data_IF_750150826818
#
_entry.id   IF_750150826818
#
_cell.length_a   1.000
_cell.length_b   1.000
_cell.length_c   1.000
_cell.angle_alpha   90.00
_cell.angle_beta   90.00
_cell.angle_gamma   90.00
#
_symmetry.space_group_name_H-M   'P 1'
#
loop_
_entity.id
_entity.type
_entity.pdbx_description
1 polymer ?
#
# COMPACT_ATOMS: atom_id res chain seq x y z
N UNK A 1 -5.05 -12.80 28.95
CA UNK A 1 -4.23 -11.75 28.81
C UNK A 1 -5.28 -10.34 29.51
N UNK A 2 -4.27 -10.10 30.74
CA UNK A 2 -5.04 -8.31 31.24
C UNK A 2 -4.85 -7.64 30.30
N UNK A 3 -5.59 -6.59 29.83
CA UNK A 3 -5.99 -5.38 29.00
C UNK A 3 -4.17 -4.75 29.05
N UNK A 4 -3.61 -4.98 30.25
CA UNK A 4 -2.41 -4.43 30.17
C UNK A 4 -1.06 -4.86 29.45
N UNK A 5 -1.22 -6.43 29.27
CA UNK A 5 -0.41 -7.29 28.26
C UNK A 5 -0.36 -7.10 27.15
N UNK A 6 -2.07 -6.89 27.01
CA UNK A 6 -2.72 -6.28 25.32
C UNK A 6 -1.97 -4.76 25.02
N UNK A 7 -1.73 -4.14 25.84
CA UNK A 7 -1.78 -2.70 25.72
C UNK A 7 0.17 -2.94 25.35
N UNK A 8 0.84 -3.41 26.05
CA UNK A 8 2.49 -3.32 25.79
C UNK A 8 2.32 -4.28 24.68
N UNK A 9 1.75 -5.31 24.11
CA UNK A 9 2.46 -5.72 22.81
C UNK A 9 1.38 -4.98 21.93
N UNK A 10 0.30 -4.14 22.11
CA UNK A 10 0.01 -3.51 20.67
C UNK A 10 0.66 -2.03 20.56
N UNK A 11 1.60 -1.85 22.06
CA UNK A 11 2.23 -0.18 22.18
C UNK A 11 3.98 -0.79 21.35
N UNK A 12 4.58 -1.91 21.48
CA UNK A 12 5.78 -2.36 21.32
C UNK A 12 5.74 -2.05 19.55
N UNK A 13 5.10 -2.40 19.14
CA UNK A 13 5.24 -2.36 17.31
C UNK A 13 5.27 -0.53 17.23
N UNK A 14 4.27 0.25 17.42
CA UNK A 14 3.75 1.48 17.43
C UNK A 14 5.18 2.64 18.16
N UNK A 15 5.47 1.84 18.93
CA UNK A 15 6.86 2.59 19.68
C UNK A 15 7.62 2.45 18.96
N UNK A 16 7.98 1.67 18.42
CA UNK A 16 9.04 0.84 17.46
C UNK A 16 9.15 2.06 16.47
N UNK A 17 8.07 1.94 15.47
CA UNK A 17 7.61 3.30 14.73
C UNK A 17 7.79 4.53 14.78
N UNK A 18 7.01 4.89 15.70
CA UNK A 18 7.69 6.58 16.78
C UNK A 18 9.05 6.40 16.81
N UNK A 19 9.56 5.86 17.42
CA UNK A 19 11.32 6.11 17.70
C UNK A 19 12.12 6.08 16.40
N UNK A 20 11.76 5.09 15.31
CA UNK A 20 12.31 5.65 13.89
C UNK A 20 12.02 6.65 13.65
N UNK A 21 10.61 6.70 13.52
CA UNK A 21 10.03 8.75 13.13
C UNK A 21 11.20 9.40 13.65
N UNK A 22 11.28 9.57 14.82
CA UNK A 22 11.81 10.54 15.49
C UNK A 22 13.07 10.52 15.14
N UNK A 23 13.86 9.22 15.09
CA UNK A 23 14.88 9.13 14.46
C UNK A 23 15.65 10.10 13.43
N UNK A 24 14.37 9.85 12.59
CA UNK A 24 13.93 10.16 10.79
C UNK A 24 14.41 11.83 11.15
N UNK A 25 13.67 12.22 11.96
CA UNK A 25 13.29 13.83 12.49
C UNK A 25 14.70 14.18 12.79
N UNK A 26 15.33 13.72 13.73
CA UNK A 26 16.50 13.74 14.39
C UNK A 26 17.74 14.46 13.23
N UNK A 27 17.79 13.03 12.25
CA UNK A 27 18.25 13.06 11.05
C UNK A 27 18.53 14.32 10.27
N UNK A 28 17.22 14.30 9.93
CA UNK A 28 16.94 15.34 9.25
C UNK A 28 16.73 17.23 9.57
N UNK A 29 17.28 16.87 11.08
CA UNK A 29 17.72 18.70 11.89
C UNK A 29 18.51 19.44 10.76
N UNK A 30 18.55 20.53 11.10
CA UNK A 30 19.97 21.28 10.10
C UNK A 30 21.15 20.98 10.62
N UNK A 31 21.69 20.89 12.08
CA UNK A 31 22.46 20.71 12.49
C UNK A 31 22.70 19.02 12.24
N UNK A 32 22.43 18.47 11.65
CA UNK A 32 23.24 17.02 11.60
C UNK A 32 22.98 16.51 10.31
N UNK A 33 21.71 17.18 9.13
CA UNK A 33 21.93 17.20 7.93
C UNK A 33 22.39 16.10 7.13
N UNK A 34 22.14 15.08 7.64
CA UNK A 34 22.10 13.45 7.09
C UNK A 34 21.16 12.76 6.38
N UNK A 35 19.96 13.31 6.76
CA UNK A 35 18.63 13.13 5.64
C UNK A 35 17.95 14.42 5.69
N UNK A 36 18.92 15.32 4.81
CA UNK A 36 18.86 16.14 4.27
C UNK A 36 17.82 16.31 2.60
N UNK A 37 17.57 17.12 2.19
CA UNK A 37 16.64 16.62 1.22
C UNK A 37 17.37 15.87 0.15
N UNK A 38 18.19 15.74 -0.37
CA UNK A 38 18.25 15.14 -1.82
C UNK A 38 18.79 13.43 -0.90
N UNK A 39 19.18 13.41 0.03
CA UNK A 39 19.61 11.89 1.07
C UNK A 39 18.41 11.64 0.64
N UNK A 40 17.36 12.13 1.55
CA UNK A 40 16.12 11.84 0.89
C UNK A 40 15.70 10.85 -0.09
N UNK A 41 15.71 12.34 -1.30
CA UNK A 41 14.97 11.47 -2.56
C UNK A 41 16.17 10.47 -3.51
N UNK A 42 17.58 10.25 -2.69
CA UNK A 42 18.23 9.14 -3.31
C UNK A 42 17.70 7.82 -2.99
N UNK A 43 17.36 7.67 -1.38
CA UNK A 43 17.18 6.67 -0.34
C UNK A 43 15.72 6.17 -0.68
N UNK A 44 14.93 7.38 -0.98
CA UNK A 44 13.49 7.26 -1.59
C UNK A 44 13.55 6.31 -2.92
N UNK A 45 14.62 6.55 -3.82
CA UNK A 45 14.39 5.96 -4.84
C UNK A 45 15.05 4.34 -4.88
N UNK A 46 16.17 4.03 -4.09
CA UNK A 46 16.35 2.84 -3.32
C UNK A 46 15.33 2.19 -3.03
N UNK A 47 14.56 2.60 -2.40
CA UNK A 47 13.47 2.05 -1.96
C UNK A 47 11.95 1.65 -2.33
N UNK A 48 12.21 2.51 -3.95
CA UNK A 48 11.15 2.55 -5.15
C UNK A 48 11.67 1.39 -5.62
N UNK A 49 13.07 1.14 -6.01
CA UNK A 49 13.55 0.42 -7.49
C UNK A 49 13.89 -0.91 -6.87
N UNK A 50 14.46 -1.14 -5.61
CA UNK A 50 14.96 -2.56 -4.93
C UNK A 50 14.51 -2.82 -3.91
N UNK A 51 14.49 -2.12 -2.78
CA UNK A 51 14.19 -2.62 -1.58
C UNK A 51 12.43 -2.95 -1.23
N UNK A 52 11.68 -2.37 -1.85
CA UNK A 52 10.38 -2.87 -2.15
C UNK A 52 10.15 -3.76 -3.11
N UNK A 53 10.84 -3.72 -4.29
CA UNK A 53 10.59 -5.02 -4.94
C UNK A 53 11.25 -6.35 -4.39
N UNK A 54 12.31 -6.04 -4.21
CA UNK A 54 13.26 -7.45 -3.00
C UNK A 54 12.02 -7.55 -1.79
N UNK A 55 11.34 -6.89 -1.08
CA UNK A 55 10.64 -7.13 0.34
C UNK A 55 8.99 -7.90 -0.27
N UNK A 56 8.83 -7.38 -1.51
CA UNK A 56 7.07 -8.24 -1.69
C UNK A 56 7.54 -9.33 -2.66
N UNK A 57 8.71 -9.74 -3.38
CA UNK A 57 9.17 -10.40 -4.00
C UNK A 57 9.18 -11.61 -3.10
N UNK A 58 10.78 -11.83 -2.58
CA UNK A 58 10.87 -12.79 -1.38
C UNK A 58 9.75 -13.02 -0.17
N UNK A 59 8.71 -12.85 0.10
CA UNK A 59 8.07 -12.79 1.21
C UNK A 59 7.03 -13.65 0.36
N UNK A 60 6.87 -13.30 -0.78
CA UNK A 60 5.65 -13.78 -2.09
C UNK A 60 6.62 -15.28 -2.29
N UNK A 61 7.36 -15.16 -2.51
CA UNK A 61 8.52 -17.16 -2.43
C UNK A 61 8.21 -17.79 -1.87
N UNK A 62 9.02 -16.90 -0.61
CA UNK A 62 9.18 -18.02 1.08
C UNK A 62 7.67 -18.25 1.58
N UNK A 63 6.74 -17.43 1.40
CA UNK A 63 5.33 -17.89 2.59
C UNK A 63 4.28 -18.27 1.35
N UNK A 64 4.22 -18.05 0.14
CA UNK A 64 3.36 -18.60 -0.38
C UNK A 64 3.36 -20.19 -1.40
N UNK A 65 1.97 -20.78 -0.93
CA UNK A 65 2.25 -22.24 -2.15
C UNK A 65 0.85 -21.62 -3.00
N UNK A 66 0.33 -22.94 -3.67
CA UNK A 66 -0.46 -23.17 -4.40
C UNK A 66 -1.82 -23.19 -3.44
N UNK A 67 -1.33 -24.47 -3.14
CA UNK A 67 -2.32 -25.33 -1.52
C UNK A 67 -2.52 -23.85 -0.33
N UNK A 68 -1.49 -23.36 -0.24
CA UNK A 68 -1.72 -22.21 0.93
C UNK A 68 -2.84 -21.27 -0.01
N UNK A 69 -3.04 -20.60 -1.05
CA UNK A 69 -3.72 -19.97 -1.92
C UNK A 69 -5.30 -20.58 -1.42
N UNK A 70 -5.08 -21.89 -2.05
CA UNK A 70 -7.14 -22.26 -1.66
C UNK A 70 -7.31 -22.04 -0.60
N UNK A 71 -5.93 -22.72 0.07
CA UNK A 71 -6.90 -22.79 1.51
C UNK A 71 -7.13 -21.69 2.35
N UNK A 72 -6.91 -20.41 1.81
CA UNK A 72 -6.78 -19.25 2.51
C UNK A 72 -7.29 -18.48 1.82
N UNK A 73 -8.18 -18.43 0.62
CA UNK A 73 -8.68 -17.87 -0.56
C UNK A 73 -9.17 -16.47 0.39
N UNK A 74 -10.45 -16.66 1.29
CA UNK A 74 -11.03 -15.83 1.83
C UNK A 74 -9.94 -14.39 2.38
N UNK A 75 -8.66 -14.47 2.36
CA UNK A 75 -7.72 -13.36 2.68
C UNK A 75 -7.74 -12.28 1.60
N UNK A 76 -7.32 -12.65 0.82
CA UNK A 76 -7.01 -11.95 -0.29
C UNK A 76 -8.29 -11.42 -0.59
N UNK A 77 -9.60 -12.28 -0.74
CA UNK A 77 -11.03 -11.42 -0.90
C UNK A 77 -10.83 -10.37 0.51
N UNK A 78 -10.47 -10.90 1.95
CA UNK A 78 -11.01 -9.86 2.65
C UNK A 78 -10.16 -8.61 2.75
N UNK A 79 -9.03 -9.14 2.22
CA UNK A 79 -8.33 -7.48 1.99
C UNK A 79 -8.55 -6.55 0.77
N UNK A 80 -9.32 -7.46 -0.24
CA UNK A 80 -9.69 -6.58 -1.48
C UNK A 80 -10.89 -5.90 -0.76
N UNK A 81 -11.68 -6.56 -0.35
CA UNK A 81 -12.78 -5.68 0.54
C UNK A 81 -12.80 -4.92 1.64
N UNK A 82 -11.76 -4.57 2.43
CA UNK A 82 -10.89 -3.41 3.06
C UNK A 82 -10.91 -2.11 2.55
N UNK A 83 -9.81 -2.89 1.18
CA UNK A 83 -9.57 -1.41 -0.12
C UNK A 83 -10.89 -0.95 -0.28
N UNK A 84 -11.67 -1.63 -0.97
CA UNK A 84 -12.89 -1.18 -1.25
C UNK A 84 -13.91 -0.07 -0.29
N UNK A 85 -14.12 -0.71 0.95
CA UNK A 85 -14.83 0.08 1.70
C UNK A 85 -13.42 1.20 2.44
N UNK A 86 -12.27 0.90 2.46
CA UNK A 86 -11.91 2.19 3.25
C UNK A 86 -11.86 2.99 1.79
N UNK A 87 -11.93 3.04 0.42
CA UNK A 87 -12.06 3.58 -0.55
C UNK A 87 -13.21 4.42 -0.35
N UNK A 88 -14.02 3.90 -0.34
CA UNK A 88 -15.81 4.45 -0.28
C UNK A 88 -15.64 5.28 0.85
N UNK A 89 -15.57 5.09 2.14
CA UNK A 89 -15.32 6.03 3.19
C UNK A 89 -14.45 6.89 3.06
N UNK A 90 -13.11 7.00 2.40
CA UNK A 90 -12.47 7.86 2.41
C UNK A 90 -13.11 8.74 1.18
N UNK A 91 -13.17 8.30 0.14
CA UNK A 91 -14.44 9.64 -1.01
C UNK A 91 -15.48 10.37 0.07
N UNK A 92 -16.22 9.81 0.84
CA UNK A 92 -16.86 10.30 1.51
C UNK A 92 -16.35 11.33 2.83
N UNK A 93 -15.37 10.96 3.20
CA UNK A 93 -14.83 11.59 3.82
C UNK A 93 -14.24 12.87 3.30
N UNK A 94 -13.93 12.74 1.97
CA UNK A 94 -13.50 13.96 1.05
C UNK A 94 -14.77 15.18 1.47
N UNK A 95 -16.01 14.49 1.10
CA UNK A 95 -16.88 15.26 0.59
C UNK A 95 -17.40 16.15 2.21
N UNK A 96 -17.08 14.97 2.98
CA UNK A 96 -17.56 15.71 4.30
C UNK A 96 -16.49 16.79 4.78
N UNK A 97 -15.71 16.83 4.90
CA UNK A 97 -14.15 17.77 4.94
C UNK A 97 -14.49 18.68 4.14
N UNK A 98 -14.68 18.66 2.62
CA UNK A 98 -14.88 19.55 1.49
C UNK A 98 -13.13 19.31 1.57
N UNK A 99 -12.22 18.37 1.64
CA UNK A 99 -10.96 18.52 1.84
C UNK A 99 -10.05 18.96 -0.04
N UNK A 100 -8.96 19.64 0.05
CA UNK A 100 -8.42 20.45 -0.79
C UNK A 100 -7.70 19.25 -2.01
N UNK A 101 -7.55 19.02 -3.03
CA UNK A 101 -7.69 18.59 -4.46
C UNK A 101 -6.44 17.54 -3.90
N UNK A 102 -5.15 18.53 -3.60
CA UNK A 102 -3.67 17.66 -3.31
C UNK A 102 -4.43 16.99 -2.50
N UNK A 103 -5.04 17.07 -1.27
CA UNK A 103 -5.27 15.64 -0.20
C UNK A 103 -5.94 14.29 -0.57
N UNK A 104 -6.51 14.95 -1.70
CA UNK A 104 -7.68 13.79 -1.52
C UNK A 104 -7.03 11.92 -2.13
N UNK A 105 -5.76 12.52 -3.22
CA UNK A 105 -5.32 11.02 -2.65
C UNK A 105 -4.77 10.63 -1.76
N UNK A 106 -4.38 11.70 -0.93
CA UNK A 106 -3.43 10.83 0.69
C UNK A 106 -4.71 10.09 1.50
N UNK A 107 -6.35 11.22 1.50
CA UNK A 107 -7.49 10.88 2.14
C UNK A 107 -7.87 9.51 1.71
N UNK A 108 -7.90 9.12 0.97
CA UNK A 108 -8.75 7.52 -0.11
C UNK A 108 -7.74 6.72 0.22
N UNK A 109 -5.80 6.76 -0.24
CA UNK A 109 -4.84 6.03 0.33
C UNK A 109 -4.82 5.22 1.54
N UNK A 110 -5.16 6.45 2.19
CA UNK A 110 -4.93 6.50 3.92
C UNK A 110 -6.16 5.36 4.66
N UNK A 111 -7.37 5.93 3.97
CA UNK A 111 -8.27 5.34 4.43
C UNK A 111 -8.67 3.71 3.95
N UNK A 112 -8.13 3.60 2.72
CA UNK A 112 -8.36 2.20 2.09
C UNK A 112 -6.93 1.36 2.73
N UNK A 113 -5.71 1.81 2.39
CA UNK A 113 -4.27 0.57 2.91
C UNK A 113 -4.08 0.66 4.30
N UNK A 114 -4.54 -0.24 5.08
CA UNK A 114 -3.61 -0.50 6.38
C UNK A 114 -2.41 -0.96 6.35
N UNK A 115 -1.83 -1.08 7.49
CA UNK A 115 -0.21 -1.30 7.72
C UNK A 115 -0.40 -2.85 8.17
N UNK A 116 -0.46 -3.68 6.85
CA UNK A 116 -0.27 -5.29 7.14
C UNK A 116 0.51 -6.03 6.79
N UNK A 117 1.54 -5.15 6.86
CA UNK A 117 3.52 -5.76 6.66
C UNK A 117 3.83 -5.48 8.51
N UNK A 118 4.29 -4.44 9.08
CA UNK A 118 4.80 -4.12 10.48
C UNK A 118 3.97 -5.21 12.06
N UNK A 119 2.50 -4.21 11.58
CA UNK A 119 1.67 -4.86 13.12
C UNK A 119 1.43 -6.08 12.85
N UNK A 120 1.12 -6.99 11.96
CA UNK A 120 0.64 -7.97 12.46
C UNK A 120 1.81 -9.56 12.61
N UNK A 121 2.47 -9.05 11.57
CA UNK A 121 4.05 -9.54 12.21
C UNK A 121 4.33 -9.22 13.64
N UNK A 122 3.67 -8.53 14.49
CA UNK A 122 4.76 -8.47 16.11
C UNK A 122 3.11 -8.82 16.53
N UNK A 123 2.07 -8.35 16.64
CA UNK A 123 0.92 -8.55 17.22
C UNK A 123 0.26 -9.70 17.36
N UNK A 124 0.44 -10.46 16.35
CA UNK A 124 0.12 -11.96 16.15
C UNK A 124 1.19 -13.03 17.21
N UNK A 125 2.65 -13.36 16.81
CA UNK A 125 3.15 -13.90 17.84
C UNK A 125 2.93 -13.85 19.22
N UNK A 126 3.05 -12.24 19.62
CA UNK A 126 2.26 -12.10 20.92
C UNK A 126 1.45 -12.84 21.36
N UNK A 127 0.28 -12.12 20.70
CA UNK A 127 -1.28 -13.00 21.13
C UNK A 127 -0.82 -14.33 21.33
N UNK A 128 -0.36 -15.34 20.24
CA UNK A 128 0.04 -16.47 20.51
C UNK A 128 0.81 -16.82 21.57
N UNK A 129 1.97 -16.00 22.16
CA UNK A 129 2.81 -16.19 23.26
C UNK A 129 2.25 -16.11 24.71
N UNK A 130 1.06 -15.91 24.58
CA UNK A 130 0.11 -15.34 25.62
C UNK A 130 -0.56 -16.51 26.55
N UNK A 131 -0.44 -16.35 27.63
CA UNK A 131 -0.80 -17.33 28.85
C UNK A 131 -2.40 -17.26 28.38
N UNK A 132 -2.96 -19.04 28.34
CA UNK A 132 -4.44 -18.85 27.72
C UNK A 132 -5.19 -18.41 26.49
N UNK A 133 -4.04 -18.00 25.68
CA UNK A 133 -4.30 -17.78 24.49
C UNK A 133 -5.83 -18.50 23.84
N UNK A 134 -6.56 -17.73 23.05
CA UNK A 134 -7.91 -18.53 22.30
C UNK A 134 -7.42 -19.56 21.27
N UNK A 135 -5.86 -19.79 20.78
CA UNK A 135 -5.55 -20.04 19.11
C UNK A 135 -4.80 -21.82 19.30
N UNK A 136 -4.64 -22.01 20.87
CA UNK A 136 -4.23 -23.43 21.04
C UNK A 136 -3.14 -22.98 21.12
N UNK A 137 -1.60 -24.26 20.85
CA UNK A 137 -0.56 -24.13 21.25
C UNK A 137 0.30 -23.13 21.10
N UNK A 138 1.25 -22.37 21.33
CA UNK A 138 2.06 -21.12 21.29
C UNK A 138 2.58 -21.57 19.83
N UNK A 139 3.55 -22.61 19.60
CA UNK A 139 4.29 -22.79 18.62
C UNK A 139 3.62 -22.90 17.49
N UNK A 140 2.65 -23.92 17.45
CA UNK A 140 2.06 -23.72 16.03
C UNK A 140 0.61 -22.40 15.63
N UNK A 141 0.65 -21.67 16.97
CA UNK A 141 -0.06 -20.68 16.99
C UNK A 141 0.93 -19.61 16.08
N UNK A 142 1.79 -19.56 16.78
CA UNK A 142 2.97 -18.38 16.45
C UNK A 142 3.39 -19.04 14.48
N UNK A 143 3.62 -20.06 13.93
CA UNK A 143 4.09 -20.80 12.49
C UNK A 143 2.66 -20.32 11.69
N UNK A 144 1.44 -20.23 12.15
CA UNK A 144 0.14 -20.32 11.30
C UNK A 144 0.20 -19.17 11.12
N UNK A 145 0.14 -18.31 12.58
CA UNK A 145 0.10 -16.78 12.69
C UNK A 145 0.81 -15.61 11.90
N UNK A 146 2.78 -16.60 11.76
CA UNK A 146 3.13 -15.47 10.64
C UNK A 146 2.82 -15.78 9.31
N UNK A 147 2.79 -17.11 9.05
CA UNK A 147 2.16 -17.61 7.79
C UNK A 147 0.64 -16.57 7.26
N UNK A 148 0.40 -16.45 8.48
CA UNK A 148 -1.08 -15.46 7.75
C UNK A 148 -0.78 -14.14 7.78
N UNK A 149 0.43 -13.45 8.52
CA UNK A 149 0.57 -12.05 8.11
C UNK A 149 1.38 -11.60 7.01
N UNK A 150 2.38 -12.89 6.82
CA UNK A 150 3.06 -12.39 5.80
C UNK A 150 2.43 -12.53 3.98
N UNK A 151 1.33 -13.34 4.42
CA UNK A 151 0.23 -13.49 3.04
C UNK A 151 -0.36 -11.94 2.85
N UNK A 152 -0.51 -11.91 4.33
CA UNK A 152 -1.49 -10.14 4.33
C UNK A 152 -0.80 -8.94 3.72
N UNK A 153 0.75 -9.37 4.15
CA UNK A 153 1.56 -8.19 4.09
C UNK A 153 1.79 -8.27 1.97
N UNK A 154 2.39 -9.46 2.34
CA UNK A 154 1.97 -9.43 0.52
C UNK A 154 1.45 -9.70 -0.32
N UNK A 155 -0.20 -9.63 -0.37
CA UNK A 155 -1.54 -8.55 -0.95
C UNK A 155 -1.47 -7.58 -0.71
N UNK A 156 -1.50 -7.33 0.50
CA UNK A 156 -1.32 -6.16 0.86
C UNK A 156 -0.59 -4.75 0.18
N UNK A 157 0.67 -4.91 -0.11
CA UNK A 157 1.58 -4.47 -1.13
C UNK A 157 1.51 -4.59 -2.50
N UNK A 158 0.48 -5.71 -2.66
CA UNK A 158 0.41 -5.52 -4.50
C UNK A 158 -1.12 -4.81 -3.95
N UNK A 159 -1.87 -4.36 -3.93
CA UNK A 159 -2.83 -3.75 -4.03
C UNK A 159 -2.45 -2.34 -3.47
N UNK A 160 -1.75 -2.10 -2.44
CA UNK A 160 -1.01 -0.83 -2.23
C UNK A 160 -0.32 -0.09 -3.26
N UNK A 161 0.41 -1.07 -4.08
CA UNK A 161 1.50 -0.81 -5.84
C UNK A 161 0.70 -0.57 -6.70
N UNK A 162 -0.53 -0.85 -6.85
CA UNK A 162 -1.20 -1.68 -8.22
C UNK A 162 -2.33 0.08 -7.74
N UNK A 163 -3.33 -0.18 -6.76
CA UNK A 163 -3.64 0.77 -6.87
C UNK A 163 -3.71 2.16 -6.06
N UNK A 164 -3.54 2.11 -5.04
CA UNK A 164 -3.37 3.61 -3.85
C UNK A 164 -2.17 4.16 -4.68
N UNK A 165 -0.91 3.75 -5.04
CA UNK A 165 -0.10 4.27 -5.85
C UNK A 165 -0.28 5.28 -7.25
N UNK A 166 -1.19 4.40 -8.02
CA UNK A 166 -2.20 5.26 -9.04
C UNK A 166 -3.15 6.47 -8.66
N UNK A 167 -3.37 6.12 -7.47
CA UNK A 167 -4.30 7.26 -6.91
C UNK A 167 -3.59 8.23 -6.70
N UNK A 168 -2.47 8.35 -5.23
CA UNK A 168 -2.19 9.29 -4.81
C UNK A 168 -1.11 10.12 -6.24
N UNK A 169 -0.76 9.38 -7.12
CA UNK A 169 0.19 9.98 -8.13
C UNK A 169 -0.94 10.66 -9.30
N UNK A 170 -2.38 10.23 -9.76
CA UNK A 170 -3.47 11.17 -10.07
C UNK A 170 -3.35 12.83 -9.76
N UNK A 171 -3.47 12.68 -8.19
CA UNK A 171 -3.87 13.68 -7.58
C UNK A 171 -2.82 14.54 -7.28
N UNK A 172 -1.29 14.23 -7.72
CA UNK A 172 -0.11 14.93 -7.48
C UNK A 172 0.42 15.46 -8.74
N UNK A 173 -0.41 15.02 -9.56
CA UNK A 173 0.12 15.53 -11.28
C UNK A 173 -1.09 16.13 -11.56
N UNK A 174 -2.35 16.45 -11.19
CA UNK A 174 -3.22 17.36 -11.35
C UNK A 174 -2.69 18.81 -10.73
N UNK A 175 -1.95 19.29 -9.83
CA UNK A 175 -1.59 20.26 -8.96
C UNK A 175 -0.28 20.42 -9.86
N UNK A 176 0.31 20.05 -10.86
CA UNK A 176 1.89 20.41 -11.67
C UNK A 176 0.90 21.22 -13.04
N UNK A 177 -0.42 20.86 -13.67
CA UNK A 177 -0.73 21.74 -14.80
C UNK A 177 -1.58 22.75 -14.28
N UNK A 178 -2.26 23.10 -13.19
CA UNK A 178 -2.99 24.56 -12.34
C UNK A 178 -1.57 25.36 -12.20
N UNK A 179 -0.41 25.39 -12.37
CA UNK A 179 0.43 26.34 -12.15
C UNK A 179 1.26 26.87 -13.75
N UNK A 180 0.47 27.37 -14.39
CA UNK A 180 0.39 27.81 -15.29
C UNK A 180 0.08 29.04 -15.37
N UNK A 181 0.55 30.42 -14.86
CA UNK A 181 -0.03 31.94 -14.80
C UNK A 181 -0.21 32.32 -16.52
N UNK A 182 -1.31 32.25 -16.81
CA UNK A 182 -1.73 33.63 -17.86
C UNK A 182 -1.02 33.82 -18.94
N UNK A 183 -1.75 33.80 -20.33
CA UNK A 183 -1.54 34.47 -21.68
C UNK A 183 -0.97 35.80 -21.29
N UNK A 184 0.37 35.72 -22.44
CA UNK A 184 0.47 37.34 -23.52
C UNK A 184 1.10 37.39 -24.45
N UNK A 185 1.67 37.78 -25.25
CA UNK A 185 0.92 37.47 -26.62
C UNK A 185 2.17 37.30 -27.84
N UNK A 186 1.99 36.86 -28.61
CA UNK A 186 3.14 36.89 -30.09
C UNK A 186 3.25 38.17 -30.11
N UNK A 187 4.90 37.69 -31.00
CA UNK A 187 5.59 38.80 -32.19
C UNK A 187 7.10 38.55 -31.66
N UNK A 188 7.67 38.18 -32.74
CA UNK A 188 8.99 38.46 -33.19
C UNK A 188 10.24 38.21 -33.06
N UNK A 189 10.61 36.83 -33.77
CA UNK A 189 12.05 36.94 -34.20
C UNK A 189 13.45 37.25 -33.91
N UNK A 190 14.77 36.47 -33.15
CA UNK A 190 15.64 36.43 -34.03
C UNK A 190 16.74 35.57 -33.53
N UNK A 191 17.46 34.87 -34.36
CA UNK A 191 18.60 33.91 -33.94
C UNK A 191 19.56 34.04 -33.14
N UNK A 192 20.41 33.00 -32.72
CA UNK A 192 21.60 33.05 -32.94
C UNK A 192 22.12 31.35 -32.14
N UNK A 193 22.56 30.99 -33.30
CA UNK A 193 23.48 29.17 -32.94
C UNK A 193 24.65 29.34 -32.04
N UNK A 194 24.73 27.96 -31.05
CA UNK A 194 26.52 27.67 -31.12
C UNK A 194 25.68 26.54 -29.77
N UNK A 195 26.00 24.87 -30.66
CA UNK A 195 26.14 24.13 -30.17
C UNK A 195 27.40 23.18 -30.43
N UNK A 196 28.33 22.75 -30.05
CA UNK A 196 27.96 20.56 -29.67
C UNK A 196 28.53 20.03 -28.33
N UNK A 197 27.57 19.88 -27.58
CA UNK A 197 27.37 18.19 -28.06
C UNK A 197 27.60 17.34 -27.21
N UNK A 198 27.55 15.68 -26.99
CA UNK A 198 26.41 15.53 -27.10
C UNK A 198 26.08 14.07 -26.11
N UNK A 199 25.04 13.69 -25.65
CA UNK A 199 23.98 12.48 -25.27
C UNK A 199 22.98 11.73 -26.10
N UNK A 200 23.15 11.12 -26.76
CA UNK A 200 22.48 10.28 -27.34
C UNK A 200 20.71 9.69 -27.56
N UNK A 201 19.98 10.46 -27.52
CA UNK A 201 18.48 9.39 -28.27
C UNK A 201 18.22 9.06 -29.05
N UNK A 202 18.35 7.25 -29.44
CA UNK A 202 18.29 6.73 -30.01
C UNK A 202 16.38 7.13 -30.44
N UNK A 203 16.28 7.75 -31.79
CA UNK A 203 14.98 7.78 -32.15
C UNK A 203 14.73 6.66 -33.63
N UNK A 204 13.98 5.96 -33.40
CA UNK A 204 13.65 4.84 -34.66
C UNK A 204 12.44 5.29 -35.31
N UNK A 205 12.38 5.06 -36.83
CA UNK A 205 11.77 6.18 -37.54
C UNK A 205 10.29 5.38 -38.32
N UNK A 206 9.66 6.21 -38.37
CA UNK A 206 8.42 6.30 -39.42
C UNK A 206 8.54 6.15 -40.94
N UNK A 207 7.84 4.68 -41.11
CA UNK A 207 7.74 4.69 -42.59
C UNK A 207 6.35 4.76 -42.81
N UNK A 208 5.91 5.49 -43.88
CA UNK A 208 4.48 5.94 -44.33
C UNK A 208 4.53 4.67 -45.59
N UNK A 209 3.42 4.54 -46.06
CA UNK A 209 2.66 4.10 -47.75
C UNK A 209 1.97 2.35 -47.42
N UNK A 210 0.72 2.68 -48.16
CA UNK A 210 0.10 1.79 -48.56
C UNK A 210 -1.35 1.56 -48.50
N UNK A 211 -2.15 2.49 -49.11
CA UNK A 211 -3.38 2.05 -49.57
C UNK A 211 -4.25 0.88 -49.62
N UNK A 212 -5.51 0.64 -48.92
CA UNK A 212 -6.68 0.27 -49.45
C UNK A 212 -7.39 0.15 -48.67
N UNK A 213 -8.81 0.61 -48.80
CA UNK A 213 -9.90 -0.05 -48.72
C UNK A 213 -10.52 -1.14 -48.61
N UNK A 214 -11.48 -1.56 -47.26
CA UNK A 214 -12.77 -2.60 -47.87
C UNK A 214 -13.70 -2.43 -46.77
N UNK A 215 -14.42 -1.78 -47.04
CA UNK A 215 -15.96 -1.61 -46.69
C UNK A 215 -16.42 -3.17 -46.59
N UNK A 216 -17.02 -3.52 -46.05
CA UNK A 216 -18.06 -4.42 -46.03
C UNK A 216 -19.31 -4.37 -45.46
N UNK A 217 -20.32 -4.33 -45.53
CA UNK A 217 -21.65 -4.20 -45.17
C UNK A 217 -22.38 -5.51 -44.54
N UNK A 218 -22.45 -6.20 -43.48
CA UNK A 218 -23.69 -6.79 -42.80
C UNK A 218 -24.57 -6.73 -41.76
N UNK A 219 -25.94 -5.33 -42.12
CA UNK A 219 -26.93 -5.66 -40.97
C UNK A 219 -27.38 -6.89 -40.84
N UNK A 220 -27.72 -7.01 -39.29
CA UNK A 220 -29.21 -7.45 -39.28
C UNK A 220 -29.24 -7.73 -37.54
N UNK A 221 -30.54 -7.20 -36.97
CA UNK A 221 -30.66 -6.44 -35.63
C UNK A 221 -31.55 -8.14 -34.93
N UNK A 222 -31.26 -8.25 -33.61
CA UNK A 222 -32.19 -8.22 -32.85
C UNK A 222 -31.74 -8.72 -31.43
N UNK A 223 -31.90 -7.67 -30.54
CA UNK A 223 -32.01 -7.57 -29.12
C UNK A 223 -32.12 -8.84 -28.14
N UNK A 224 -31.42 -8.16 -26.96
CA UNK A 224 -32.12 -8.39 -25.60
C UNK A 224 -31.46 -6.98 -24.64
N UNK A 225 -32.41 -6.66 -23.91
CA UNK A 225 -32.78 -6.13 -22.73
C UNK A 225 -30.74 -5.76 -21.48
N UNK A 226 -30.17 -4.81 -21.64
CA UNK A 226 -29.56 -4.82 -20.51
C UNK A 226 -29.61 -3.62 -20.35
N UNK A 227 -30.01 -3.64 -18.93
CA UNK A 227 -30.45 -2.48 -17.88
C UNK A 227 -28.77 -0.95 -18.04
N UNK A 228 -29.22 -0.13 -18.66
CA UNK A 228 -28.41 1.11 -18.82
C UNK A 228 -27.81 1.14 -17.41
N UNK A 229 -27.01 0.70 -17.05
CA UNK A 229 -25.46 1.52 -16.27
C UNK A 229 -25.24 2.87 -16.88
N UNK A 230 -25.39 3.58 -15.94
CA UNK A 230 -24.36 5.09 -16.07
C UNK A 230 -23.45 5.71 -16.97
N UNK A 231 -23.58 5.82 -18.18
CA UNK A 231 -22.75 5.83 -19.25
C UNK A 231 -21.71 7.10 -18.44
N UNK A 232 -22.06 7.64 -17.78
CA UNK A 232 -20.58 9.05 -17.44
C UNK A 232 -19.90 8.14 -16.26
N UNK A 233 -20.28 6.92 -15.39
CA UNK A 233 -19.58 5.79 -14.71
C UNK A 233 -18.83 5.27 -15.85
N UNK A 234 -19.00 4.62 -16.63
CA UNK A 234 -18.63 3.75 -17.23
C UNK A 234 -17.29 4.85 -18.24
N UNK A 235 -17.98 6.24 -18.75
CA UNK A 235 -16.89 6.47 -19.42
C UNK A 235 -16.01 7.50 -18.41
N UNK A 236 -16.40 7.77 -17.31
CA UNK A 236 -15.10 8.14 -16.26
C UNK A 236 -14.09 6.99 -15.98
N UNK A 237 -14.47 5.56 -15.88
CA UNK A 237 -14.13 4.47 -15.62
C UNK A 237 -12.97 4.26 -17.05
N UNK A 238 -13.57 4.24 -18.31
CA UNK A 238 -12.91 4.77 -19.59
C UNK A 238 -11.54 5.32 -19.57
N UNK A 239 -11.57 6.74 -19.12
CA UNK A 239 -11.22 7.79 -19.59
C UNK A 239 -9.94 7.55 -18.39
N UNK A 240 -10.37 6.45 -17.23
CA UNK A 240 -9.46 6.55 -16.44
C UNK A 240 -8.47 5.00 -17.17
N UNK A 241 -9.67 4.05 -17.31
CA UNK A 241 -8.20 3.28 -18.09
C UNK A 241 -7.38 3.36 -19.50
N UNK A 242 -7.73 4.34 -20.26
CA UNK A 242 -7.28 5.00 -21.58
C UNK A 242 -6.08 6.06 -20.54
N UNK A 243 -6.13 6.43 -19.57
CA UNK A 243 -5.05 7.05 -19.01
C UNK A 243 -3.92 6.43 -18.13
N UNK A 244 -4.16 4.90 -18.04
CA UNK A 244 -3.58 3.90 -17.23
C UNK A 244 -2.50 3.39 -18.29
N UNK A 245 -1.66 4.15 -18.59
CA UNK A 245 -0.50 3.21 -19.67
C UNK A 245 -0.43 2.00 -19.37
N UNK A 246 -0.37 0.97 -19.69
CA UNK A 246 -0.39 -0.30 -19.21
C UNK A 246 1.47 -0.78 -19.62
N UNK A 247 2.08 -0.10 -19.79
CA UNK A 247 3.85 -0.41 -19.99
C UNK A 247 3.86 -0.03 -18.47
N UNK A 248 3.15 1.34 -17.87
CA UNK A 248 3.63 1.49 -16.25
C UNK A 248 2.92 1.22 -15.01
N UNK A 249 1.92 0.59 -16.14
CA UNK A 249 1.49 -0.26 -14.51
C UNK A 249 1.99 -1.54 -13.89
N UNK A 250 3.75 -1.68 -14.79
CA UNK A 250 4.28 -2.19 -13.62
C UNK A 250 5.39 -1.30 -12.73
N UNK A 251 5.11 -1.18 -11.79
CA UNK A 251 6.27 -0.55 -10.90
C UNK A 251 7.30 -2.03 -10.41
N UNK A 252 8.18 -1.33 -10.17
CA UNK A 252 8.90 -2.71 -9.71
C UNK A 252 8.99 -3.14 -8.52
N UNK A 253 8.06 -3.33 -7.77
CA UNK A 253 7.41 -4.00 -6.61
C UNK A 253 6.24 -4.62 -7.43
N UNK A 254 5.71 -4.79 -8.23
CA UNK A 254 4.34 -5.47 -8.91
C UNK A 254 5.30 -6.24 -9.96
N UNK A 255 6.76 -5.93 -10.40
CA UNK A 255 7.60 -7.23 -10.92
C UNK A 255 8.17 -7.46 -10.11
N UNK A 256 8.41 -7.34 -8.58
CA UNK A 256 8.91 -8.22 -7.50
C UNK A 256 7.93 -8.93 -7.16
N UNK A 257 6.25 -8.64 -6.84
CA UNK A 257 5.43 -9.86 -6.84
C UNK A 257 5.33 -10.94 -7.92
N UNK A 258 5.04 -10.37 -9.27
CA UNK A 258 5.60 -11.51 -10.21
C UNK A 258 6.10 -11.99 -9.98
N UNK A 259 7.40 -12.21 -10.08
CA UNK A 259 8.69 -12.79 -9.76
C UNK A 259 8.52 -14.06 -8.21
N UNK A 260 7.77 -13.26 -7.45
CA UNK A 260 7.99 -13.63 -6.14
C UNK A 260 7.04 -14.80 -5.76
N UNK A 261 6.14 -14.71 -6.89
CA UNK A 261 4.62 -15.46 -7.51
C UNK A 261 5.13 -16.78 -7.79
N UNK A 262 5.97 -16.51 -8.80
CA UNK A 262 6.59 -17.69 -9.74
C UNK A 262 7.20 -18.43 -8.95
N UNK A 263 8.26 -17.67 -8.34
CA UNK A 263 9.75 -18.71 -7.72
C UNK A 263 8.90 -19.43 -6.28
N UNK A 264 7.88 -18.58 -5.58
CA UNK A 264 6.99 -19.65 -4.59
C UNK A 264 5.92 -20.43 -4.99
N UNK A 265 5.03 -20.40 -6.18
CA UNK A 265 4.09 -21.31 -6.77
C UNK A 265 4.91 -22.67 -7.76
N UNK A 266 5.64 -22.18 -8.47
CA UNK A 266 6.50 -23.13 -9.55
C UNK A 266 7.09 -24.24 -8.88
N UNK A 267 6.76 -25.61 -8.75
CA UNK A 267 7.94 -26.40 -8.18
C UNK A 267 9.30 -26.38 -8.43
N UNK A 268 10.11 -26.81 -9.73
CA UNK A 268 11.35 -26.24 -9.95
C UNK A 268 12.07 -25.11 -9.26
N UNK A 269 11.28 -24.02 -9.60
CA UNK A 269 11.94 -22.58 -8.73
C UNK A 269 11.83 -23.05 -7.25
N UNK A 270 10.99 -23.35 -6.72
CA UNK A 270 10.78 -23.50 -5.59
C UNK A 270 11.64 -24.01 -5.07
N UNK A 271 12.02 -25.40 -5.82
CA UNK A 271 13.11 -26.84 -4.68
C UNK A 271 14.24 -26.20 -5.33
N UNK A 272 14.83 -24.95 -6.47
CA UNK A 272 15.96 -24.68 -6.51
C UNK A 272 16.30 -23.56 -5.44
N UNK A 273 15.31 -22.84 -5.55
CA UNK A 273 15.61 -21.27 -4.44
C UNK A 273 15.12 -21.45 -2.85
N UNK A 274 14.28 -22.01 -2.69
CA UNK A 274 13.70 -22.07 -1.41
C UNK A 274 13.20 -22.91 -0.65
N UNK A 275 14.05 -23.37 0.82
CA UNK A 275 14.04 -24.42 1.10
C UNK A 275 15.66 -24.51 1.75
N UNK A 276 16.16 -25.47 3.04
CA UNK A 276 16.81 -25.22 4.01
C UNK A 276 18.01 -25.91 3.01
N UNK A 277 17.23 -27.09 1.86
CA UNK A 277 18.54 -27.87 1.22
C UNK A 277 18.52 -27.20 -0.54
N UNK A 278 17.95 -26.15 -0.42
CA UNK A 278 18.18 -25.12 -1.91
C UNK A 278 19.16 -24.94 -2.54
N UNK A 279 19.88 -25.24 -3.76
CA UNK A 279 20.76 -25.04 -3.67
C UNK A 279 21.51 -23.53 -4.33
N UNK A 280 20.19 -22.74 -4.50
CA UNK A 280 20.51 -21.36 -5.14
C UNK A 280 19.71 -20.77 -3.77
N UNK A 281 19.68 -21.42 -2.59
CA UNK A 281 18.43 -20.42 -1.05
C UNK A 281 19.71 -18.99 -0.89
N UNK A 282 20.77 -19.10 -0.92
CA UNK A 282 21.66 -17.40 -1.48
C UNK A 282 20.93 -16.31 -1.91
N UNK A 283 20.19 -16.40 -3.01
CA UNK A 283 19.44 -15.39 -4.15
C UNK A 283 18.30 -15.30 -3.27
N UNK A 284 17.29 -16.00 -2.64
CA UNK A 284 16.39 -15.67 -2.07
C UNK A 284 16.19 -14.94 -0.62
N UNK A 285 17.70 -15.42 0.00
CA UNK A 285 17.80 -15.06 1.35
C UNK A 285 18.74 -13.55 1.36
N UNK A 286 19.43 -13.57 -0.15
CA UNK A 286 19.81 -12.09 0.18
C UNK A 286 18.86 -11.28 -0.32
N UNK A 287 18.01 -11.17 -1.29
CA UNK A 287 17.04 -10.38 -1.65
C UNK A 287 15.63 -10.49 -0.59
N UNK A 288 15.79 -11.36 0.72
CA UNK A 288 14.92 -11.13 1.93
C UNK A 288 15.72 -9.97 2.68
N UNK A 289 16.62 -10.24 2.81
CA UNK A 289 17.36 -10.08 3.54
C UNK A 289 17.83 -8.18 2.92
N UNK A 290 17.60 -7.85 1.57
CA UNK A 290 17.54 -6.73 1.40
C UNK A 290 16.57 -5.88 1.29
N UNK A 291 15.13 -6.75 1.41
CA UNK A 291 13.47 -6.41 1.11
C UNK A 291 13.09 -6.25 2.88
N UNK A 292 13.73 -6.66 3.96
CA UNK A 292 13.59 -5.95 5.35
C UNK A 292 14.08 -4.85 5.89
N UNK A 293 15.23 -4.35 4.46
CA UNK A 293 15.59 -2.85 5.01
C UNK A 293 14.57 -1.87 4.54
N UNK A 294 13.65 -2.23 3.34
CA UNK A 294 12.71 -1.23 3.17
C UNK A 294 11.71 -0.60 4.49
N UNK A 295 11.20 -1.46 5.17
CA UNK A 295 10.21 -1.12 6.25
C UNK A 295 11.03 0.03 7.27
N UNK A 296 12.23 -0.06 7.53
CA UNK A 296 12.93 0.83 8.32
C UNK A 296 13.48 1.97 7.54
N UNK A 297 14.08 1.89 6.54
CA UNK A 297 14.37 3.05 5.83
C UNK A 297 13.08 4.09 5.21
N UNK A 298 12.15 3.11 4.85
CA UNK A 298 10.83 4.10 4.70
C UNK A 298 10.31 4.67 6.09
N UNK A 299 10.56 4.38 7.17
CA UNK A 299 9.84 4.82 8.25
C UNK A 299 10.81 5.65 8.93
N UNK A 300 12.24 6.06 8.52
CA UNK A 300 13.44 6.90 8.93
C UNK A 300 12.64 8.19 7.85
N UNK A 301 12.73 7.83 6.57
CA UNK A 301 12.26 9.07 5.77
C UNK A 301 10.86 9.90 5.60
N UNK A 302 10.10 8.70 6.65
CA UNK A 302 8.75 9.64 7.06
C UNK A 302 8.89 10.24 8.00
N UNK A 303 10.03 9.92 8.71
CA UNK A 303 9.98 10.61 9.94
C UNK A 303 11.36 11.92 9.68
N UNK A 304 11.93 12.13 8.52
CA UNK A 304 12.41 13.40 8.14
C UNK A 304 11.53 13.94 7.48
N UNK A 305 10.67 13.56 6.56
CA UNK A 305 9.54 14.61 5.94
C UNK A 305 8.20 15.29 7.17
N UNK A 306 8.68 14.46 8.38
CA UNK A 306 8.01 15.39 9.40
C UNK A 306 8.50 16.43 9.72
N UNK A 307 9.41 16.79 9.69
CA UNK A 307 10.19 18.08 10.24
C UNK A 307 9.73 19.18 9.24
N UNK A 308 9.31 18.99 7.95
CA UNK A 308 8.44 20.25 7.17
C UNK A 308 7.51 19.94 7.28
N UNK A 309 6.91 18.80 7.92
CA UNK A 309 5.30 19.14 8.50
C UNK A 309 5.00 20.11 9.45
N UNK A 310 5.96 19.51 10.63
CA UNK A 310 5.70 20.73 12.06
C UNK A 310 6.12 21.82 11.64
N UNK A 311 6.76 22.43 10.48
CA UNK A 311 7.28 24.10 9.82
C UNK A 311 6.21 24.31 9.37
N UNK A 312 5.21 23.61 8.68
CA UNK A 312 4.15 24.39 7.42
C UNK A 312 3.08 23.66 6.88
N UNK A 313 2.92 22.55 7.13
CA UNK A 313 1.57 21.95 6.46
C UNK A 313 0.44 21.74 6.97
N UNK A 314 -0.56 22.60 6.14
CA UNK A 314 -1.78 22.55 6.94
C UNK A 314 -2.79 21.92 6.55
N UNK A 315 -2.71 20.61 7.00
CA UNK A 315 -3.44 19.51 6.86
C UNK A 315 -4.55 20.06 7.68
N UNK A 316 -6.21 19.99 7.39
CA UNK A 316 -6.80 20.08 8.45
C UNK A 316 -7.74 19.13 9.53
N UNK A 317 -7.44 19.35 10.45
CA UNK A 317 -7.74 18.25 11.89
C UNK A 317 -8.51 17.99 11.56
N UNK A 318 -9.95 18.44 11.01
CA UNK A 318 -10.90 17.20 10.55
C UNK A 318 -10.64 16.62 9.68
N UNK A 319 -9.63 16.69 8.69
CA UNK A 319 -9.23 15.40 7.91
C UNK A 319 -8.59 14.43 8.78
N UNK A 320 -7.55 14.81 9.79
CA UNK A 320 -6.67 13.86 10.89
C UNK A 320 -7.68 13.01 11.74
N UNK A 321 -9.16 13.70 12.17
CA UNK A 321 -9.82 13.00 12.96
C UNK A 321 -10.69 12.03 12.02
N UNK A 322 -10.72 12.27 10.88
CA UNK A 322 -12.04 11.87 9.67
C UNK A 322 -10.96 10.55 9.39
N UNK A 323 -10.02 10.44 9.15
CA UNK A 323 -8.91 9.25 8.94
C UNK A 323 -8.91 8.08 10.05
N UNK A 324 -8.65 9.22 11.54
CA UNK A 324 -8.86 8.21 12.43
C UNK A 324 -10.11 7.41 12.81
N UNK A 325 -10.80 8.02 12.83
CA UNK A 325 -12.55 7.50 13.10
C UNK A 325 -12.75 6.23 12.32
N UNK A 326 -12.26 6.41 10.23
CA UNK A 326 -12.61 5.73 9.32
C UNK A 326 -12.08 4.61 10.00
N UNK A 327 -10.08 4.56 10.12
CA UNK A 327 -9.51 3.86 10.67
C UNK A 327 -10.17 3.15 12.14
N UNK A 328 -10.19 3.18 12.95
CA UNK A 328 -10.11 2.96 14.85
C UNK A 328 -11.88 2.84 14.73
N UNK A 329 -12.63 2.91 13.90
CA UNK A 329 -14.25 2.92 14.55
C UNK A 329 -14.86 2.20 13.29
N UNK A 330 -14.72 2.75 12.11
CA UNK A 330 -15.98 2.31 11.30
C UNK A 330 -15.33 1.25 10.76
N UNK A 331 -14.38 1.32 9.79
CA UNK A 331 -13.60 0.04 9.54
C UNK A 331 -13.47 -1.55 10.40
N UNK A 332 -12.62 -1.72 11.46
CA UNK A 332 -12.76 -2.73 12.67
C UNK A 332 -14.63 -3.29 12.80
N UNK A 333 -15.50 -2.20 12.89
CA UNK A 333 -17.08 -2.20 13.09
C UNK A 333 -17.15 -3.04 11.77
N UNK A 334 -17.27 -2.70 10.70
CA UNK A 334 -17.57 -3.15 9.35
C UNK A 334 -17.01 -4.79 9.21
N UNK A 335 -15.69 -4.73 9.13
CA UNK A 335 -14.83 -5.94 9.50
C UNK A 335 -15.46 -6.76 10.53
N UNK A 336 -16.16 -6.26 11.53
CA UNK A 336 -16.92 -7.65 12.40
C UNK A 336 -18.59 -8.28 11.76
N UNK A 337 -18.77 -7.19 11.29
CA UNK A 337 -20.21 -7.78 10.39
C UNK A 337 -19.77 -8.58 9.17
N UNK A 338 -18.63 -8.18 8.30
CA UNK A 338 -18.28 -9.26 7.17
C UNK A 338 -17.61 -10.34 7.70
N UNK A 339 -16.78 -10.66 8.70
CA UNK A 339 -16.44 -11.93 9.33
C UNK A 339 -17.15 -12.46 9.38
N UNK A 340 -18.06 -12.12 10.51
CA UNK A 340 -19.59 -13.03 10.97
C UNK A 340 -20.46 -13.52 10.15
N UNK A 341 -20.44 -12.35 9.15
CA UNK A 341 -21.61 -13.21 7.72
C UNK A 341 -20.66 -14.04 6.94
N UNK A 342 -19.35 -14.16 6.93
CA UNK A 342 -18.68 -15.29 5.94
C UNK A 342 -18.34 -16.16 6.74
N UNK A 343 -18.20 -16.37 8.24
CA UNK A 343 -18.42 -17.43 8.90
C UNK A 343 -19.71 -18.05 8.82
N UNK A 344 -20.91 -17.15 9.06
CA UNK A 344 -21.69 -17.93 8.75
C UNK A 344 -22.74 -18.77 7.29
N UNK A 345 -22.05 -17.99 6.46
CA UNK A 345 -22.31 -18.66 5.50
C UNK A 345 -21.13 -19.47 4.64
N UNK A 346 -20.44 -19.96 5.84
CA UNK A 346 -19.24 -21.47 5.61
C UNK A 346 -18.18 -20.94 4.57
N UNK A 347 -17.95 -19.35 4.08
CA UNK A 347 -17.07 -19.26 3.48
C UNK A 347 -15.70 -19.08 4.15
N UNK A 348 -15.69 -19.18 5.17
CA UNK A 348 -14.48 -19.03 6.31
C UNK A 348 -14.24 -19.88 7.40
N UNK A 349 -13.32 -20.71 7.71
CA UNK A 349 -13.04 -21.98 8.16
C UNK A 349 -13.41 -21.42 9.97
N UNK A 350 -13.57 -22.59 11.19
CA UNK A 350 -13.77 -22.24 12.16
C UNK A 350 -12.68 -21.68 13.00
N UNK A 351 -11.33 -21.94 12.17
CA UNK A 351 -10.22 -21.47 13.03
C UNK A 351 -10.35 -19.99 13.61
N UNK A 352 -10.35 -19.99 15.08
CA UNK A 352 -9.66 -18.81 15.61
C UNK A 352 -8.67 -17.87 15.37
N UNK A 353 -7.73 -18.62 15.16
CA UNK A 353 -6.56 -17.49 14.52
C UNK A 353 -6.54 -17.03 13.09
N UNK A 354 -7.54 -17.71 12.38
CA UNK A 354 -7.47 -16.92 10.79
C UNK A 354 -8.77 -15.54 10.86
N UNK A 355 -9.39 -16.34 11.68
CA UNK A 355 -10.62 -14.95 12.10
C UNK A 355 -9.93 -14.13 12.65
N UNK A 356 -8.92 -13.80 13.60
CA UNK A 356 -8.45 -13.01 14.32
C UNK A 356 -7.80 -11.92 13.07
N UNK A 357 -6.82 -12.77 12.11
CA UNK A 357 -5.60 -12.08 11.42
C UNK A 357 -7.10 -11.51 10.69
N UNK A 358 -7.77 -12.26 10.16
CA UNK A 358 -8.58 -11.29 8.92
C UNK A 358 -9.68 -9.92 9.93
N UNK A 359 -10.05 -9.98 11.15
CA UNK A 359 -10.40 -8.73 11.89
C UNK A 359 -9.20 -8.23 11.95
N UNK A 360 -8.24 -8.08 12.54
CA UNK A 360 -7.01 -7.01 12.50
C UNK A 360 -6.67 -6.34 11.45
N UNK A 361 -6.65 -7.13 10.30
CA UNK A 361 -6.55 -6.42 9.08
C UNK A 361 -7.34 -5.11 8.94
N UNK A 362 -8.70 -4.86 9.19
CA UNK A 362 -9.06 -3.77 9.67
C UNK A 362 -9.30 -2.91 10.30
N UNK A 363 -8.27 -3.03 11.06
CA UNK A 363 -8.04 -2.07 12.47
C UNK A 363 -6.74 -2.09 12.70
N UNK A 364 -5.77 -1.62 11.69
CA UNK A 364 -4.34 -1.65 11.38
C UNK A 364 -3.98 0.32 11.35
N UNK A 365 -3.66 0.87 11.31
CA UNK A 365 -2.93 2.25 11.27
C UNK A 365 -3.01 1.97 9.45
N UNK A 366 -2.62 3.23 9.21
CA UNK A 366 -2.33 3.54 7.45
C UNK A 366 -0.92 3.02 7.06
N UNK A 367 -1.24 2.32 5.98
CA UNK A 367 0.22 1.97 5.59
C UNK A 367 1.41 2.84 5.20
N UNK A 368 2.71 2.49 5.99
CA UNK A 368 3.90 3.49 5.59
C UNK A 368 4.40 3.48 4.49
N UNK A 369 4.27 2.80 3.81
CA UNK A 369 4.72 3.07 2.70
C UNK A 369 3.89 3.96 1.52
N UNK A 370 2.89 4.37 1.80
CA UNK A 370 2.08 6.00 1.50
C UNK A 370 3.11 7.14 1.44
N UNK A 371 3.87 7.00 2.41
CA UNK A 371 5.32 8.19 2.28
C UNK A 371 6.14 8.28 1.23
N UNK A 372 6.63 7.12 0.58
CA UNK A 372 7.20 6.59 -0.24
C UNK A 372 6.83 7.28 -1.57
N UNK A 373 5.35 6.95 -1.65
CA UNK A 373 4.65 7.27 -2.96
C UNK A 373 4.79 8.88 -2.85
N UNK A 374 4.11 9.33 -2.37
CA UNK A 374 4.22 10.88 -1.81
C UNK A 374 5.48 11.94 -2.32
N UNK A 375 6.36 11.26 -1.91
CA UNK A 375 8.02 11.32 -1.89
C UNK A 375 8.58 11.42 -3.62
N UNK A 376 7.62 10.40 -3.92
CA UNK A 376 8.44 9.67 -5.20
C UNK A 376 7.71 10.49 -6.54
N UNK A 377 6.50 11.15 -6.00
CA UNK A 377 6.08 12.41 -6.97
C UNK A 377 6.59 14.09 -6.63
N UNK A 378 6.99 13.94 -4.91
CA UNK A 378 7.59 15.11 -5.06
C UNK A 378 6.07 16.00 -4.16
N UNK A 379 5.05 15.31 -3.73
CA UNK A 379 3.81 15.72 -3.51
C UNK A 379 3.01 15.32 -2.31
N UNK A 380 2.86 15.89 -1.21
CA UNK A 380 2.25 15.58 -0.08
C UNK A 380 3.05 14.91 1.10
N UNK A 381 4.41 15.06 1.02
CA UNK A 381 5.51 14.57 1.87
C UNK A 381 5.45 14.97 3.36
N UNK A 382 4.54 16.06 3.24
CA UNK A 382 4.41 16.96 4.89
C UNK A 382 3.62 16.71 5.31
N UNK A 383 1.97 16.42 4.48
CA UNK A 383 0.29 16.17 5.15
C UNK A 383 0.83 14.53 5.48
N UNK A 384 1.16 13.75 4.90
CA UNK A 384 1.52 12.28 4.91
C UNK A 384 2.05 11.87 6.55
N UNK A 385 2.95 12.84 6.56
CA UNK A 385 4.20 12.83 7.88
C UNK A 385 3.15 13.03 9.05
N UNK A 386 2.36 13.96 8.83
CA UNK A 386 1.43 15.25 9.59
C UNK A 386 0.65 13.83 10.20
N UNK A 387 -0.06 13.29 9.17
CA UNK A 387 -1.26 12.46 9.10
C UNK A 387 -0.54 10.99 9.80
N UNK A 388 0.34 10.72 9.37
CA UNK A 388 0.85 9.33 10.06
C UNK A 388 1.82 9.54 11.70
N UNK A 389 1.77 10.62 11.73
CA UNK A 389 2.19 10.94 13.19
C UNK A 389 0.99 10.93 14.44
N UNK A 390 -0.21 11.86 13.53
CA UNK A 390 -1.30 11.36 14.80
C UNK A 390 -1.90 10.20 14.71
N UNK A 391 -2.32 9.08 13.79
CA UNK A 391 -3.12 8.16 13.79
C UNK A 391 -2.08 6.84 14.05
N UNK A 392 -0.61 7.10 14.24
CA UNK A 392 0.21 6.01 14.70
C UNK A 392 0.43 6.41 16.12
N UNK A 393 0.40 7.59 16.75
CA UNK A 393 0.02 8.01 17.89
C UNK A 393 -0.94 7.79 19.24
N UNK A 394 -2.49 7.39 18.14
CA UNK A 394 -3.90 6.55 18.21
C UNK A 394 -3.74 5.38 18.32
N UNK A 395 -2.87 5.13 17.29
CA UNK A 395 -2.92 3.50 16.94
C UNK A 395 -2.56 1.99 18.40
N UNK A 396 -1.99 2.53 19.16
CA UNK A 396 -1.64 1.76 20.31
C UNK A 396 -2.68 1.26 21.24
N UNK A 397 -3.32 2.52 21.58
CA UNK A 397 -4.41 2.32 22.14
C UNK A 397 -5.98 1.74 21.55
N UNK A 398 -6.16 2.02 20.21
CA UNK A 398 -7.31 1.50 19.16
C UNK A 398 -6.72 0.08 19.06
N UNK A 399 -5.48 0.03 18.37
CA UNK A 399 -5.35 -1.89 18.24
C UNK A 399 -5.18 -2.98 19.51
N UNK A 400 -4.97 -2.24 20.83
CA UNK A 400 -5.12 -2.99 21.82
C UNK A 400 -6.67 -3.62 22.22
N UNK A 401 -7.24 -1.91 21.73
CA UNK A 401 -9.17 -1.99 22.18
C UNK A 401 -9.23 -3.11 21.57
N UNK A 402 -9.63 -2.96 20.12
CA UNK A 402 -9.65 -3.57 18.97
C UNK A 402 -9.21 -5.33 19.29
N UNK A 403 -7.97 -5.45 19.31
CA UNK A 403 -7.46 -6.87 19.26
C UNK A 403 -7.71 -7.24 20.57
N UNK A 404 -8.09 -6.95 21.83
CA UNK A 404 -8.87 -7.39 22.93
C UNK A 404 -10.30 -7.68 22.58
N UNK A 405 -11.35 -7.15 22.16
CA UNK A 405 -12.31 -7.48 21.58
C UNK A 405 -12.38 -8.89 20.50
N UNK A 406 -11.28 -8.46 19.71
CA UNK A 406 -11.71 -9.75 18.43
C UNK A 406 -11.31 -10.72 19.38
N UNK A 407 -10.29 -11.12 20.05
CA UNK A 407 -9.84 -12.10 20.98
C UNK A 407 -11.07 -12.57 21.64
N UNK A 408 -11.63 -11.68 22.07
CA UNK A 408 -12.99 -12.17 22.81
C UNK A 408 -14.26 -12.69 21.90
N UNK A 409 -14.11 -11.89 20.51
CA UNK A 409 -15.32 -12.54 19.78
C UNK A 409 -15.23 -13.40 19.23
N UNK A 410 -13.74 -14.30 19.36
CA UNK A 410 -13.47 -15.45 17.97
C UNK A 410 -13.17 -16.42 19.59
N UNK A 411 -13.16 -16.37 20.46
CA UNK A 411 -13.60 -17.65 21.39
C UNK A 411 -15.08 -18.42 21.43
#
# INVERSE_FOLDING_TARGET
MGLWQLFVVSLMPVVKVLLMTTLGVFLATERMDILGTDARKHLNSLVYYVLNPALVGSNLAKFITLKSIVMLWFMPLNIFITFIAGSALGWLLIKITKAPNHLRGLIVGCCAAGNLGNMPLIIIPAACEEKDNPFGDASICKMHGLAYATLSLAIGSILLWSYVYNIVRIYSSTDSDETKPDALPEGLESAVEITPGPMLFLKEPSIDEGMENFELDRAVSNGKAKVPFPENIKRGFQKVLKKLNLKRLLSPSINGAIVGFIAGTIPPFRKLLIGDSAPLRVVEDSAYFVGESAITITTLIVGANLLKGFRGSKVPISVIIGITAVRYIILPILGVVIIKCAVHLGAVNSDPLYKFVLLLQFALPPAINIGTMTQLFGAGEAEYSVIMLWTYALASVSVMLWSAFFMWLVK
#
